data_IF_177285053417
#
_entry.id   IF_177285053417
#
_cell.length_a   1.000
_cell.length_b   1.000
_cell.length_c   1.000
_cell.angle_alpha   90.00
_cell.angle_beta   90.00
_cell.angle_gamma   90.00
#
_symmetry.space_group_name_H-M   'P 1'
#
loop_
_entity.id
_entity.type
_entity.pdbx_description
1 polymer ?
#
# COMPACT_ATOMS: atom_id res chain seq x y z
N UNK A 1 6.08 -29.46 -31.09
CA UNK A 1 5.39 -28.11 -30.59
C UNK A 1 5.00 -27.70 -29.16
N UNK A 2 5.73 -26.97 -28.66
CA UNK A 2 5.08 -27.00 -27.05
C UNK A 2 4.39 -25.59 -26.78
N UNK A 3 2.73 -26.26 -26.70
CA UNK A 3 1.89 -24.66 -26.24
C UNK A 3 2.00 -24.51 -24.97
N UNK A 4 3.01 -23.08 -25.11
CA UNK A 4 3.07 -22.35 -24.05
C UNK A 4 1.33 -21.76 -23.19
N UNK A 5 1.77 -22.31 -21.85
CA UNK A 5 0.33 -22.09 -21.09
C UNK A 5 0.71 -20.72 -20.49
N UNK A 6 0.07 -20.02 -21.34
CA UNK A 6 0.12 -18.20 -21.14
C UNK A 6 -0.36 -18.24 -19.49
N UNK A 7 0.99 -18.26 -18.68
CA UNK A 7 0.99 -17.55 -17.00
C UNK A 7 0.29 -16.01 -17.43
N UNK A 8 -0.89 -15.92 -17.62
CA UNK A 8 -0.65 -14.57 -16.87
C UNK A 8 -0.24 -13.97 -15.60
N UNK A 9 0.57 -14.17 -15.37
CA UNK A 9 1.30 -13.72 -14.05
C UNK A 9 0.85 -12.06 -14.31
N UNK A 10 -0.44 -11.92 -13.17
CA UNK A 10 -0.60 -11.31 -12.37
C UNK A 10 0.80 -10.15 -11.80
N UNK A 11 0.99 -9.37 -12.37
CA UNK A 11 1.74 -8.38 -12.22
C UNK A 11 2.25 -7.73 -10.47
N UNK A 12 2.51 -8.19 -10.08
CA UNK A 12 2.56 -7.73 -8.12
C UNK A 12 3.40 -6.41 -8.46
N UNK A 13 2.82 -5.03 -8.68
CA UNK A 13 3.07 -4.06 -8.95
C UNK A 13 3.73 -3.82 -7.55
N UNK A 14 4.80 -3.56 -8.12
CA UNK A 14 5.74 -3.16 -6.98
C UNK A 14 5.61 -1.81 -5.92
N UNK A 15 5.28 -2.86 -4.35
CA UNK A 15 5.08 -1.82 -3.47
C UNK A 15 6.95 -0.33 -3.06
N UNK A 16 6.79 0.20 -4.14
CA UNK A 16 8.17 0.65 -4.21
C UNK A 16 7.76 1.53 -2.97
N UNK A 17 9.01 2.06 -2.12
CA UNK A 17 8.81 3.65 -1.63
C UNK A 17 8.64 4.65 -2.47
N UNK A 18 7.77 5.15 -2.01
CA UNK A 18 7.11 6.24 -2.54
C UNK A 18 7.69 6.57 -3.64
N UNK A 19 7.64 6.01 -4.89
CA UNK A 19 7.67 6.27 -6.21
C UNK A 19 7.93 8.05 -5.99
N UNK A 20 9.18 8.29 -6.36
CA UNK A 20 9.25 10.11 -5.94
C UNK A 20 8.09 10.61 -6.51
N UNK A 21 7.41 10.97 -5.63
CA UNK A 21 6.09 11.85 -6.35
C UNK A 21 6.99 12.88 -7.17
N UNK A 22 6.69 13.13 -8.29
CA UNK A 22 7.78 14.43 -8.91
C UNK A 22 7.17 15.18 -7.66
N UNK A 23 8.42 16.68 -7.99
CA UNK A 23 8.90 17.92 -6.88
C UNK A 23 7.08 18.29 -7.34
N UNK A 24 6.38 18.03 -8.54
CA UNK A 24 5.06 18.23 -9.27
C UNK A 24 3.68 17.44 -8.03
N UNK A 25 4.00 16.44 -7.85
CA UNK A 25 3.12 15.57 -6.79
C UNK A 25 2.46 15.82 -6.10
N UNK A 26 3.34 16.86 -5.32
CA UNK A 26 2.75 17.48 -3.87
C UNK A 26 2.63 18.67 -4.55
N UNK A 27 1.37 19.07 -3.40
CA UNK A 27 0.76 20.46 -3.53
C UNK A 27 0.94 21.81 -3.67
N UNK A 28 1.39 22.36 -4.70
CA UNK A 28 2.21 23.30 -4.91
C UNK A 28 1.15 24.83 -4.63
N UNK A 29 1.15 24.64 -2.95
CA UNK A 29 0.38 25.87 -2.66
C UNK A 29 0.46 27.36 -3.23
N UNK A 30 1.61 27.48 -4.13
CA UNK A 30 2.13 28.59 -4.99
C UNK A 30 0.91 28.49 -5.94
N UNK A 31 0.99 27.64 -6.63
CA UNK A 31 -0.21 27.68 -7.84
C UNK A 31 -1.55 27.75 -7.62
N UNK A 32 -1.96 27.52 -6.46
CA UNK A 32 -3.47 27.35 -6.40
C UNK A 32 -3.92 28.33 -6.17
N UNK A 33 -5.10 28.61 -6.26
CA UNK A 33 -5.49 30.34 -6.37
C UNK A 33 -6.25 30.45 -5.26
N UNK A 34 -6.48 31.88 -4.70
CA UNK A 34 -6.76 32.52 -3.36
C UNK A 34 -8.18 32.02 -3.04
N UNK A 35 -9.09 31.41 -4.29
CA UNK A 35 -10.23 31.01 -3.99
C UNK A 35 -10.11 29.81 -3.07
N UNK A 36 -9.09 28.32 -3.81
CA UNK A 36 -9.34 27.71 -3.74
C UNK A 36 -8.54 27.41 -2.22
N UNK A 37 -7.25 27.66 -2.39
CA UNK A 37 -6.30 28.14 -0.64
C UNK A 37 -7.53 28.64 0.51
N UNK A 38 -8.26 29.36 0.13
CA UNK A 38 -9.09 29.95 1.16
C UNK A 38 -10.27 28.92 1.27
N UNK A 39 -10.82 28.24 0.39
CA UNK A 39 -11.76 26.85 1.03
C UNK A 39 -10.85 25.87 1.21
N UNK A 40 -9.48 25.10 0.87
CA UNK A 40 -8.96 24.74 1.67
C UNK A 40 -8.91 24.75 3.25
N UNK A 41 -8.39 25.83 3.48
CA UNK A 41 -8.11 26.84 4.95
C UNK A 41 -9.43 26.09 5.91
N UNK A 42 -10.76 26.64 4.60
CA UNK A 42 -12.20 26.63 5.65
C UNK A 42 -12.22 24.70 6.05
N UNK A 43 -12.14 24.13 5.35
CA UNK A 43 -12.23 22.62 5.64
C UNK A 43 -11.20 21.61 5.78
N UNK A 44 -10.10 22.55 6.49
CA UNK A 44 -9.40 21.84 6.65
C UNK A 44 -9.30 22.34 8.71
N UNK A 45 -9.89 23.41 9.56
CA UNK A 45 -10.05 23.61 10.92
C UNK A 45 -10.83 23.94 10.94
N UNK A 46 -11.31 23.79 12.85
CA UNK A 46 -12.03 24.17 13.70
C UNK A 46 -12.19 25.70 13.28
N UNK A 47 -12.69 26.31 13.13
CA UNK A 47 -13.17 28.05 13.39
C UNK A 47 -12.62 28.32 12.54
N UNK A 48 -12.28 27.81 11.49
CA UNK A 48 -11.58 28.27 10.41
C UNK A 48 -12.24 29.87 9.42
N UNK A 49 -13.36 30.23 9.47
CA UNK A 49 -14.12 31.17 9.43
C UNK A 49 -13.76 32.46 10.03
N UNK A 50 -13.19 32.27 11.08
CA UNK A 50 -12.55 33.79 11.94
C UNK A 50 -11.44 33.61 11.43
N UNK A 51 -10.24 33.22 11.08
CA UNK A 51 -9.40 33.14 10.26
C UNK A 51 -9.29 33.87 8.75
N UNK A 52 -9.82 32.97 8.30
CA UNK A 52 -10.14 33.06 6.82
C UNK A 52 -10.57 34.97 6.16
N UNK A 53 -11.95 35.31 7.73
CA UNK A 53 -11.79 36.91 7.44
C UNK A 53 -11.36 37.72 7.93
N UNK A 54 -10.32 37.55 8.38
CA UNK A 54 -8.99 37.84 9.43
C UNK A 54 -7.91 37.90 7.66
N UNK A 55 -7.97 36.86 7.36
CA UNK A 55 -7.18 36.75 5.81
C UNK A 55 -8.25 36.98 4.46
N UNK A 56 -8.72 38.03 4.97
CA UNK A 56 -9.70 39.08 3.55
C UNK A 56 -8.97 39.01 2.40
N UNK A 57 -8.02 40.05 2.60
CA UNK A 57 -6.81 40.31 1.57
C UNK A 57 -6.13 39.27 0.16
N UNK A 58 -6.18 40.34 -0.51
CA UNK A 58 -4.68 39.25 -1.46
C UNK A 58 -3.61 38.89 -0.92
N UNK A 59 -3.31 39.74 -0.37
CA UNK A 59 -1.52 40.17 0.25
C UNK A 59 -1.51 39.14 1.15
N UNK A 60 -2.64 39.45 2.41
CA UNK A 60 -3.09 38.33 3.77
C UNK A 60 -2.83 36.75 3.41
N UNK A 61 -3.81 36.77 2.25
CA UNK A 61 -3.52 35.30 1.30
C UNK A 61 -2.37 34.89 1.16
N UNK A 62 -1.59 35.35 0.45
CA UNK A 62 -0.49 34.92 -0.53
C UNK A 62 0.31 35.31 0.68
N UNK A 63 0.45 36.09 1.56
CA UNK A 63 1.59 35.83 2.92
C UNK A 63 1.59 34.53 3.49
N UNK A 64 -0.10 34.35 3.99
CA UNK A 64 -0.28 32.29 4.53
C UNK A 64 -0.17 31.36 3.62
N UNK A 65 -0.07 31.69 2.10
CA UNK A 65 0.02 30.48 1.07
C UNK A 65 1.17 30.68 1.00
N UNK A 66 2.21 31.08 1.19
CA UNK A 66 3.89 30.93 0.93
C UNK A 66 4.23 30.49 2.25
N UNK A 67 3.64 30.52 3.09
CA UNK A 67 4.18 30.31 4.75
C UNK A 67 3.79 28.84 5.03
N UNK A 68 2.52 28.33 4.41
CA UNK A 68 1.89 27.22 4.18
C UNK A 68 2.68 26.41 2.94
N UNK A 69 2.97 27.27 2.05
CA UNK A 69 4.35 26.39 0.93
C UNK A 69 5.47 26.03 1.55
N UNK A 70 6.24 27.03 2.58
CA UNK A 70 7.74 26.61 3.23
C UNK A 70 7.17 25.56 4.44
N UNK A 71 6.10 25.46 4.79
CA UNK A 71 5.93 24.34 6.21
C UNK A 71 5.79 23.20 5.01
N UNK A 72 4.85 22.87 4.16
CA UNK A 72 4.48 21.61 3.86
C UNK A 72 5.71 20.91 3.10
N UNK A 73 6.51 21.93 2.96
CA UNK A 73 7.95 21.72 1.97
C UNK A 73 8.73 21.06 3.71
N UNK A 74 9.28 21.60 4.38
CA UNK A 74 9.71 20.94 5.56
C UNK A 74 8.80 19.58 6.10
N UNK A 75 7.98 19.62 6.19
CA UNK A 75 7.48 18.72 6.81
C UNK A 75 7.13 17.55 6.05
N UNK A 76 7.22 17.50 4.25
CA UNK A 76 7.45 16.35 3.49
C UNK A 76 8.45 16.28 3.67
N UNK A 77 10.01 16.61 3.72
CA UNK A 77 11.38 16.37 3.72
C UNK A 77 11.85 15.25 5.19
N UNK A 78 11.19 16.17 6.14
CA UNK A 78 11.10 14.98 7.69
C UNK A 78 10.53 13.84 7.27
N UNK A 79 9.21 13.95 7.14
CA UNK A 79 8.44 12.73 6.73
C UNK A 79 9.55 11.84 5.62
N UNK A 80 9.87 12.20 4.85
CA UNK A 80 10.98 10.90 3.99
C UNK A 80 12.18 11.07 4.98
N UNK A 81 13.01 11.82 5.77
CA UNK A 81 13.93 11.36 6.44
C UNK A 81 13.57 10.34 7.28
N UNK A 82 12.56 10.40 8.15
CA UNK A 82 12.05 9.54 9.02
C UNK A 82 11.99 8.34 8.26
N UNK A 83 11.49 8.34 7.52
CA UNK A 83 10.98 7.30 6.30
C UNK A 83 12.18 6.20 6.24
N UNK A 84 13.22 6.97 5.49
CA UNK A 84 14.72 6.37 5.11
C UNK A 84 15.28 5.77 5.92
N UNK A 85 15.71 7.03 7.14
CA UNK A 85 15.83 6.20 8.94
C UNK A 85 15.41 5.31 8.97
N UNK A 86 14.15 4.78 8.88
CA UNK A 86 13.36 3.40 9.28
C UNK A 86 14.27 2.48 8.30
N UNK A 87 13.99 2.85 7.34
CA UNK A 87 15.09 1.77 6.49
C UNK A 87 16.39 1.19 6.58
N UNK A 88 17.34 2.04 6.82
CA UNK A 88 18.39 2.00 7.24
C UNK A 88 18.64 1.16 8.76
N UNK A 89 17.70 1.70 9.99
CA UNK A 89 17.59 1.37 11.33
C UNK A 89 17.23 -0.41 11.32
N UNK A 90 16.06 -0.79 10.20
CA UNK A 90 15.66 -1.98 9.92
C UNK A 90 16.49 -3.07 9.06
N UNK A 91 17.79 -2.43 8.50
CA UNK A 91 18.58 -3.49 7.72
C UNK A 91 20.00 -3.22 8.54
N UNK A 92 20.25 -2.56 9.37
CA UNK A 92 20.65 -2.88 10.69
C UNK A 92 20.56 -3.83 11.17
N UNK A 93 19.17 -3.80 11.95
CA UNK A 93 18.82 -4.44 12.93
C UNK A 93 18.56 -6.25 12.45
N UNK A 94 17.89 -6.30 11.34
CA UNK A 94 18.05 -7.66 10.61
C UNK A 94 19.25 -7.99 10.11
N UNK A 95 20.20 -7.02 10.00
CA UNK A 95 21.68 -7.85 9.21
C UNK A 95 20.99 -7.76 8.00
N UNK A 96 20.14 -7.97 7.18
CA UNK A 96 19.61 -7.94 5.94
C UNK A 96 20.52 -6.55 4.84
N UNK A 97 21.44 -6.03 4.69
CA UNK A 97 22.10 -5.41 3.31
C UNK A 97 21.79 -6.34 2.16
N UNK A 98 21.63 -7.26 2.01
CA UNK A 98 21.29 -7.84 1.04
C UNK A 98 19.72 -7.17 0.35
N UNK A 99 20.85 -6.24 -0.99
CA UNK A 99 19.79 -5.53 -1.72
C UNK A 99 19.09 -6.49 -2.19
N UNK A 100 18.01 -6.17 -3.48
CA UNK A 100 17.35 -6.23 -4.18
C UNK A 100 17.88 -7.94 -4.78
N UNK A 101 17.02 -8.96 -4.08
CA UNK A 101 17.31 -10.27 -4.86
C UNK A 101 16.60 -10.12 -6.05
N UNK A 102 16.97 -10.69 -7.03
CA UNK A 102 16.74 -11.37 -8.60
C UNK A 102 15.24 -11.64 -8.23
N UNK A 103 14.31 -10.74 -9.37
CA UNK A 103 13.00 -11.46 -9.31
C UNK A 103 12.76 -12.67 -9.55
N UNK A 104 13.67 -13.40 -10.29
CA UNK A 104 13.85 -15.13 -10.76
C UNK A 104 13.91 -15.47 -8.88
N UNK A 105 14.71 -15.21 -8.14
CA UNK A 105 14.89 -15.51 -6.78
C UNK A 105 13.40 -15.53 -6.29
N UNK A 106 12.79 -14.64 -6.43
CA UNK A 106 11.78 -13.57 -5.53
C UNK A 106 10.39 -14.77 -6.05
N UNK A 107 10.53 -14.45 -6.97
CA UNK A 107 9.35 -15.96 -7.82
C UNK A 107 9.62 -17.01 -7.15
N UNK A 108 10.94 -17.81 -6.87
CA UNK A 108 11.43 -19.05 -6.98
C UNK A 108 10.85 -19.66 -5.44
N UNK A 109 10.56 -18.46 -4.72
CA UNK A 109 10.82 -18.47 -3.20
C UNK A 109 9.16 -18.41 -2.96
N UNK A 110 8.64 -17.63 -3.93
CA UNK A 110 6.97 -17.08 -3.62
C UNK A 110 7.12 -15.71 -2.36
N UNK A 111 8.09 -14.99 -2.73
CA UNK A 111 8.42 -13.57 -1.84
C UNK A 111 8.24 -12.59 -2.69
N UNK A 112 8.25 -11.51 -2.04
CA UNK A 112 8.75 -10.51 -2.69
C UNK A 112 9.78 -9.55 -3.26
N UNK A 113 9.82 -9.16 -4.84
CA UNK A 113 11.36 -8.99 -5.06
C UNK A 113 12.15 -8.10 -4.71
N UNK A 114 10.89 -6.66 -4.24
CA UNK A 114 11.68 -4.97 -3.55
C UNK A 114 11.83 -5.17 -2.58
N UNK A 115 12.21 -6.09 -1.67
CA UNK A 115 12.73 -5.99 -0.58
C UNK A 115 14.42 -5.31 -0.83
N UNK A 116 14.38 -4.75 0.15
CA UNK A 116 15.95 -3.89 0.35
C UNK A 116 16.29 -2.91 -1.19
N UNK A 117 17.29 -2.09 -0.20
CA UNK A 117 18.29 -0.95 -1.01
C UNK A 117 19.24 -0.93 -0.66
N UNK A 118 20.82 -1.16 -1.55
CA UNK A 118 21.62 -0.82 -1.19
C UNK A 118 21.98 0.14 0.07
N UNK A 119 22.96 -0.14 1.13
CA UNK A 119 23.64 0.84 2.19
C UNK A 119 24.08 2.31 1.70
N UNK A 120 24.95 1.84 0.54
CA UNK A 120 25.19 3.16 -0.17
C UNK A 120 24.35 4.03 -0.66
N UNK A 121 22.69 3.29 -1.44
CA UNK A 121 21.57 4.62 -2.02
C UNK A 121 20.83 5.09 -0.12
N UNK A 122 21.17 4.38 0.36
CA UNK A 122 19.83 4.84 1.46
C UNK A 122 20.68 5.41 1.51
N UNK A 123 22.08 5.81 2.44
CA UNK A 123 23.26 6.40 3.01
C UNK A 123 23.40 7.85 1.66
N UNK A 124 23.35 7.95 0.45
CA UNK A 124 23.34 8.79 -0.47
C UNK A 124 21.82 9.50 -0.39
N UNK A 125 20.98 9.19 0.04
CA UNK A 125 19.59 9.68 -0.09
C UNK A 125 19.26 10.50 1.16
N UNK A 126 19.92 9.71 2.47
CA UNK A 126 19.39 10.35 3.84
C UNK A 126 21.09 11.86 4.01
N UNK A 127 21.85 11.34 2.66
CA UNK A 127 22.57 13.01 2.87
C UNK A 127 22.19 14.19 1.82
N UNK A 128 21.79 13.58 1.02
CA UNK A 128 20.33 14.59 0.11
C UNK A 128 19.66 15.07 0.93
N UNK A 129 18.64 14.42 1.75
CA UNK A 129 17.41 15.01 2.75
C UNK A 129 18.29 16.12 3.64
N UNK A 130 19.31 15.52 4.14
CA UNK A 130 19.93 16.09 5.07
C UNK A 130 20.76 17.61 4.53
N UNK A 131 20.86 17.66 3.36
CA UNK A 131 20.96 18.95 2.75
C UNK A 131 19.82 19.58 2.45
N UNK A 132 18.74 18.96 1.93
CA UNK A 132 17.16 19.81 2.23
C UNK A 132 16.71 20.58 2.99
N UNK A 133 17.07 19.83 4.45
CA UNK A 133 16.33 20.40 5.27
C UNK A 133 17.03 21.35 5.88
N UNK A 134 18.47 21.27 5.80
CA UNK A 134 19.69 22.63 6.01
C UNK A 134 18.85 23.56 4.99
N UNK A 135 18.31 23.44 4.08
CA UNK A 135 17.77 24.26 2.90
C UNK A 135 16.92 24.93 3.51
N UNK A 136 15.89 24.35 3.96
CA UNK A 136 14.21 24.76 4.17
C UNK A 136 14.38 25.27 5.38
N UNK A 137 15.00 25.15 7.03
CA UNK A 137 14.65 25.04 7.92
C UNK A 137 15.20 26.84 8.25
N UNK A 138 16.45 27.37 7.35
CA UNK A 138 16.71 28.83 7.31
C UNK A 138 15.61 29.43 6.97
N UNK A 139 14.85 29.15 5.40
CA UNK A 139 14.13 30.12 4.81
C UNK A 139 12.65 30.14 6.07
N UNK A 140 12.29 29.11 6.54
CA UNK A 140 11.14 29.46 7.28
C UNK A 140 11.45 30.11 8.45
N UNK A 141 12.83 29.96 9.08
CA UNK A 141 12.84 31.40 10.52
C UNK A 141 13.17 32.88 10.02
N UNK A 142 14.10 32.80 8.61
CA UNK A 142 14.26 34.04 7.74
C UNK A 142 12.76 34.70 7.31
N UNK A 143 11.63 33.99 6.68
CA UNK A 143 10.04 34.55 6.72
C UNK A 143 9.71 34.78 7.68
N UNK A 144 9.63 34.02 9.05
CA UNK A 144 9.46 34.49 9.99
C UNK A 144 10.00 35.63 10.91
N UNK A 145 11.08 36.05 10.82
CA UNK A 145 12.01 37.14 11.51
C UNK A 145 11.92 38.27 10.57
N UNK A 146 11.69 38.27 9.36
CA UNK A 146 11.49 39.41 8.05
C UNK A 146 10.20 40.40 8.72
N UNK A 147 10.12 41.59 8.59
CA UNK A 147 9.17 42.78 8.91
C UNK A 147 7.87 41.86 8.19
N UNK A 148 6.79 41.99 9.47
CA UNK A 148 5.45 41.37 8.90
C UNK A 148 5.41 42.25 7.80
N UNK A 149 4.24 42.00 6.30
CA UNK A 149 3.84 43.06 5.62
C UNK A 149 3.11 43.88 6.36
N UNK A 150 2.95 45.50 6.16
CA UNK A 150 1.74 46.73 6.24
C UNK A 150 0.53 46.06 6.56
N UNK A 151 -0.13 45.14 5.38
CA UNK A 151 -1.60 44.97 5.54
C UNK A 151 -1.70 43.70 6.49
N UNK A 152 -0.22 43.04 7.40
CA UNK A 152 -0.88 42.03 8.39
C UNK A 152 -0.60 42.82 9.65
N UNK A 153 0.56 43.94 9.73
CA UNK A 153 0.36 44.90 10.66
C UNK A 153 -0.75 45.97 11.31
N UNK A 154 -1.60 45.98 10.09
CA UNK A 154 -2.97 46.65 10.23
C UNK A 154 -4.02 45.89 10.45
N UNK A 155 -4.14 44.68 10.94
CA UNK A 155 -5.20 44.01 11.11
C UNK A 155 -5.47 44.56 12.53
N UNK A 156 -6.91 44.48 12.35
CA UNK A 156 -8.03 44.83 13.87
C UNK A 156 -8.54 43.30 13.59
N UNK A 157 -8.27 43.06 14.84
CA UNK A 157 -7.47 43.35 15.87
C UNK A 157 -6.00 42.79 15.24
N UNK A 158 -4.69 43.14 16.09
CA UNK A 158 -3.60 42.42 15.40
C UNK A 158 -3.40 41.14 15.74
N UNK A 159 -2.72 40.81 14.88
CA UNK A 159 -2.37 39.06 14.40
C UNK A 159 -1.65 38.62 15.59
N UNK A 160 -2.25 37.74 16.40
CA UNK A 160 -1.60 36.74 17.00
C UNK A 160 -0.36 35.75 15.90
N UNK A 161 0.53 36.67 15.79
CA UNK A 161 1.71 35.54 15.04
C UNK A 161 1.71 34.44 15.65
N UNK A 162 2.25 33.88 16.46
CA UNK A 162 2.68 32.47 17.21
C UNK A 162 1.22 31.56 17.25
N UNK A 163 0.33 32.40 17.31
CA UNK A 163 -1.39 31.35 16.86
C UNK A 163 -1.69 30.69 15.76
N UNK A 164 -0.86 32.44 14.33
CA UNK A 164 -1.08 32.28 13.24
C UNK A 164 -0.19 30.62 12.24
N UNK A 165 1.21 30.70 13.24
CA UNK A 165 1.92 29.74 12.92
C UNK A 165 1.53 28.42 13.07
N UNK A 166 0.77 28.46 14.56
CA UNK A 166 0.18 27.00 14.62
C UNK A 166 -1.12 26.76 13.92
N UNK A 167 -1.85 27.39 13.69
CA UNK A 167 -2.83 27.46 12.56
C UNK A 167 -2.58 27.00 11.41
N UNK A 168 -0.95 27.51 10.46
CA UNK A 168 -0.88 27.13 9.49
C UNK A 168 -0.25 25.65 9.35
N UNK A 169 0.91 25.12 10.70
CA UNK A 169 1.44 24.51 11.05
C UNK A 169 0.28 23.32 11.17
N UNK A 170 -1.04 23.52 11.84
CA UNK A 170 -1.92 22.67 12.06
C UNK A 170 -2.70 22.09 10.03
N UNK A 171 -2.62 23.12 9.84
CA UNK A 171 -3.58 22.89 8.56
C UNK A 171 -2.62 22.14 7.31
N UNK A 172 -0.98 22.33 7.27
CA UNK A 172 -0.62 22.19 6.48
C UNK A 172 -0.41 20.05 7.16
N UNK A 173 -0.21 20.32 8.48
CA UNK A 173 -0.08 18.59 8.73
C UNK A 173 -1.38 17.56 8.43
N UNK A 174 -2.86 18.15 8.59
CA UNK A 174 -4.04 17.87 8.19
C UNK A 174 -3.85 17.65 6.50
N UNK A 175 -3.55 18.48 5.59
CA UNK A 175 -2.81 18.40 4.55
C UNK A 175 -2.35 16.58 4.30
N UNK A 176 -1.31 16.81 5.30
CA UNK A 176 0.03 15.54 4.56
C UNK A 176 -0.63 14.34 5.48
N UNK A 177 -1.87 14.35 6.38
CA UNK A 177 -2.45 12.78 7.14
C UNK A 177 -2.80 11.95 6.54
N UNK A 178 -2.96 11.91 5.10
CA UNK A 178 -3.08 10.75 3.93
C UNK A 178 -2.03 10.25 3.59
N UNK A 179 -0.71 11.36 3.39
CA UNK A 179 0.37 10.76 3.32
C UNK A 179 1.22 9.78 4.29
N UNK A 180 1.02 10.74 5.42
CA UNK A 180 1.81 9.97 7.06
C UNK A 180 1.24 8.58 7.15
N UNK A 181 0.03 8.37 7.34
CA UNK A 181 -0.76 7.22 7.12
C UNK A 181 -0.32 6.08 6.11
N UNK A 182 -0.05 6.65 4.75
CA UNK A 182 0.67 5.68 3.72
C UNK A 182 1.90 5.53 3.87
N UNK A 183 2.38 6.17 4.37
CA UNK A 183 4.47 5.77 5.27
C UNK A 183 4.02 4.77 5.92
N UNK A 184 3.06 4.96 7.27
CA UNK A 184 3.00 4.03 8.33
C UNK A 184 2.64 2.81 8.07
N UNK A 185 1.67 2.63 6.94
CA UNK A 185 1.12 1.41 6.39
C UNK A 185 2.45 1.09 5.84
N UNK A 186 3.47 1.72 4.83
CA UNK A 186 4.26 1.66 4.07
C UNK A 186 5.68 0.36 4.61
N UNK A 187 5.83 1.10 6.51
CA UNK A 187 7.14 0.82 7.12
C UNK A 187 6.23 -0.86 7.55
N UNK A 188 5.25 -0.97 8.29
CA UNK A 188 4.58 -2.23 8.84
C UNK A 188 4.79 -2.96 7.39
N UNK A 189 5.08 -2.91 6.20
CA UNK A 189 4.80 -3.83 4.71
C UNK A 189 6.28 -4.05 5.05
N UNK A 190 7.40 -2.97 4.82
CA UNK A 190 8.40 -3.28 4.65
C UNK A 190 8.95 -4.08 6.28
N UNK A 191 8.54 -4.31 6.76
CA UNK A 191 9.23 -5.36 7.95
C UNK A 191 8.58 -6.63 7.96
N UNK A 192 7.72 -6.52 7.51
CA UNK A 192 6.87 -7.61 7.08
C UNK A 192 8.17 -9.09 5.72
N UNK A 193 8.04 -7.67 4.73
CA UNK A 193 9.04 -7.97 3.46
C UNK A 193 10.38 -8.46 4.41
N UNK A 194 10.60 -7.78 5.14
CA UNK A 194 12.31 -8.05 5.41
C UNK A 194 12.33 -9.54 6.15
N UNK A 195 11.31 -9.53 6.97
CA UNK A 195 11.31 -10.69 7.71
C UNK A 195 11.17 -12.16 6.99
N UNK A 196 9.94 -11.79 6.03
CA UNK A 196 9.97 -13.06 4.84
C UNK A 196 11.50 -13.52 4.05
N UNK A 197 12.02 -12.53 4.04
CA UNK A 197 13.81 -12.92 3.48
C UNK A 197 14.54 -13.16 4.09
N UNK A 198 14.27 -12.57 5.90
CA UNK A 198 15.11 -13.59 6.65
C UNK A 198 14.78 -14.90 6.72
N UNK A 199 13.36 -15.11 6.94
CA UNK A 199 13.43 -16.54 7.31
C UNK A 199 13.34 -17.59 5.88
N UNK A 200 13.37 -17.09 4.35
CA UNK A 200 13.61 -17.89 3.29
C UNK A 200 15.32 -17.91 3.71
N UNK A 201 16.07 -17.22 3.72
CA UNK A 201 17.24 -16.92 4.11
C UNK A 201 18.27 -18.25 5.35
N UNK A 202 17.52 -17.93 6.73
CA UNK A 202 17.26 -18.97 7.18
C UNK A 202 17.34 -20.53 6.53
N UNK A 203 16.20 -20.58 5.99
CA UNK A 203 15.81 -22.25 5.31
C UNK A 203 17.63 -22.22 4.43
N UNK A 204 17.71 -21.28 3.77
CA UNK A 204 19.10 -21.79 2.79
C UNK A 204 20.49 -21.91 3.59
N UNK A 205 20.31 -21.25 4.90
CA UNK A 205 21.63 -21.49 5.84
C UNK A 205 21.61 -22.88 6.45
N UNK A 206 20.52 -23.62 6.48
CA UNK A 206 20.52 -24.59 7.07
C UNK A 206 21.43 -25.94 5.83
N UNK A 207 21.66 -25.69 4.66
CA UNK A 207 21.76 -26.35 3.38
C UNK A 207 21.70 -27.18 3.19
N UNK A 208 19.69 -27.50 2.81
CA UNK A 208 19.16 -28.35 2.87
C UNK A 208 19.62 -28.70 1.35
N UNK A 209 19.23 -30.09 0.66
CA UNK A 209 19.04 -30.72 -0.03
C UNK A 209 18.50 -30.29 -0.99
N UNK A 210 18.76 -30.13 -2.84
CA UNK A 210 17.98 -29.81 -3.62
C UNK A 210 16.55 -30.51 -3.55
N UNK A 211 16.05 -31.91 -3.48
CA UNK A 211 15.54 -32.33 -3.14
C UNK A 211 14.16 -31.59 -2.06
N UNK A 212 14.78 -31.27 -1.00
CA UNK A 212 14.31 -30.23 0.33
C UNK A 212 13.61 -29.26 -0.37
N UNK A 213 14.87 -28.27 -0.81
CA UNK A 213 14.29 -27.03 -1.44
C UNK A 213 13.32 -26.95 -2.40
N UNK A 214 13.20 -27.94 -3.25
CA UNK A 214 12.32 -28.08 -4.24
C UNK A 214 10.74 -28.46 -3.15
N UNK A 215 10.79 -29.79 -2.53
CA UNK A 215 9.12 -29.80 -1.69
C UNK A 215 9.01 -28.23 -0.72
N UNK A 216 9.92 -27.69 -0.17
CA UNK A 216 9.95 -26.28 0.58
C UNK A 216 9.33 -25.27 -0.50
N UNK A 217 9.90 -25.22 -1.51
CA UNK A 217 8.87 -24.33 -2.54
C UNK A 217 7.95 -24.75 -3.15
N UNK A 218 7.84 -25.92 -3.42
CA UNK A 218 5.94 -26.02 -3.31
C UNK A 218 5.30 -25.95 -2.68
N UNK A 219 5.63 -26.17 -1.63
CA UNK A 219 4.84 -26.12 -0.46
C UNK A 219 4.58 -24.61 -0.08
N UNK A 220 5.83 -23.69 -0.28
CA UNK A 220 5.39 -22.28 -0.23
C UNK A 220 4.63 -21.69 -1.02
N UNK A 221 4.70 -22.30 -2.54
CA UNK A 221 3.82 -21.51 -3.68
C UNK A 221 2.46 -22.14 -3.68
N UNK A 222 2.35 -23.26 -2.80
CA UNK A 222 0.47 -23.30 -2.49
C UNK A 222 -0.15 -22.82 -1.29
N UNK A 223 0.51 -22.59 -0.63
CA UNK A 223 0.07 -21.29 0.15
C UNK A 223 -0.12 -20.04 -0.37
N UNK A 224 0.82 -19.36 -0.90
CA UNK A 224 1.03 -18.04 -1.45
C UNK A 224 -0.67 -18.07 -2.31
N UNK A 225 -0.50 -19.15 -3.05
CA UNK A 225 -1.73 -19.46 -4.20
C UNK A 225 -3.04 -19.61 -3.56
N UNK A 226 -3.37 -20.28 -1.88
CA UNK A 226 -4.15 -20.14 -1.31
C UNK A 226 -4.65 -19.13 -0.62
N UNK A 227 -3.69 -17.83 -0.63
CA UNK A 227 -3.55 -16.86 -0.05
C UNK A 227 -4.26 -16.11 -1.01
N UNK A 228 -3.79 -15.89 -2.36
CA UNK A 228 -4.35 -15.34 -3.21
C UNK A 228 -5.92 -15.48 -3.72
N UNK A 229 -6.39 -17.02 -3.64
CA UNK A 229 -7.62 -17.41 -4.07
C UNK A 229 -8.46 -16.61 -2.86
N UNK A 230 -7.74 -16.80 -1.84
CA UNK A 230 -8.87 -16.28 -0.54
C UNK A 230 -9.72 -15.07 -0.72
N UNK A 231 -8.05 -13.93 -1.04
CA UNK A 231 -7.92 -12.43 -1.43
C UNK A 231 -9.28 -12.26 -2.35
N UNK A 232 -9.11 -12.84 -4.13
CA UNK A 232 -9.77 -13.15 -4.51
C UNK A 232 -11.00 -13.21 -4.07
N UNK A 233 -12.06 -14.19 -3.32
CA UNK A 233 -13.05 -14.33 -3.23
C UNK A 233 -13.51 -13.77 -2.28
N UNK A 234 -12.55 -12.53 -1.34
CA UNK A 234 -13.19 -11.55 -0.55
C UNK A 234 -13.36 -10.62 -1.14
N UNK A 235 -12.54 -9.96 -1.89
CA UNK A 235 -12.68 -8.90 -3.28
C UNK A 235 -14.03 -8.87 -3.47
N UNK A 236 -14.31 -10.01 -3.95
CA UNK A 236 -15.77 -10.74 -4.86
C UNK A 236 -17.33 -10.17 -3.81
N UNK A 237 -17.01 -10.31 -2.70
CA UNK A 237 -17.84 -10.60 -1.76
C UNK A 237 -18.16 -9.32 -1.20
N UNK A 238 -17.29 -8.45 -1.31
CA UNK A 238 -16.97 -7.09 -0.99
C UNK A 238 -17.82 -6.21 -2.18
N UNK A 239 -17.13 -6.78 -3.02
CA UNK A 239 -17.83 -6.21 -4.46
C UNK A 239 -19.46 -6.72 -4.47
N UNK A 240 -19.81 -7.59 -4.07
CA UNK A 240 -21.25 -8.00 -4.37
C UNK A 240 -21.91 -7.07 -2.98
N UNK A 241 -21.55 -7.15 -2.08
CA UNK A 241 -21.92 -6.28 -1.05
C UNK A 241 -22.21 -5.16 -1.26
N UNK A 242 -21.59 -4.06 -1.73
CA UNK A 242 -21.42 -2.74 -2.35
C UNK A 242 -22.38 -2.57 -3.19
N UNK A 243 -22.66 -3.64 -4.14
CA UNK A 243 -23.22 -3.09 -5.81
C UNK A 243 -22.50 -2.42 -6.97
N UNK A 244 -21.07 -2.84 -6.73
CA UNK A 244 -20.03 -2.24 -7.92
C UNK A 244 -19.49 -3.75 -8.72
N UNK A 245 -20.35 -4.40 -9.15
CA UNK A 245 -19.48 -5.58 -9.71
C UNK A 245 -19.29 -4.67 -11.05
N UNK A 246 -17.88 -5.33 -11.87
CA UNK A 246 -18.04 -5.07 -13.09
C UNK A 246 -19.07 -5.43 -14.05
N UNK A 247 -18.87 -4.22 -15.19
CA UNK A 247 -20.14 -4.71 -16.45
C UNK A 247 -20.47 -5.97 -16.53
N UNK A 248 -19.35 -6.72 -16.75
CA UNK A 248 -19.13 -7.64 -17.20
C UNK A 248 -20.01 -9.37 -16.43
N UNK A 249 -20.48 -8.49 -15.13
CA UNK A 249 -21.72 -8.93 -13.74
C UNK A 249 -22.32 -8.96 -13.70
N UNK A 250 -22.90 -7.29 -14.89
CA UNK A 250 -24.16 -6.98 -14.98
C UNK A 250 -25.53 -8.14 -15.56
N UNK A 251 -25.59 -8.99 -15.59
CA UNK A 251 -25.94 -10.28 -16.00
C UNK A 251 -26.46 -10.98 -14.46
N UNK A 252 -25.71 -10.81 -13.22
CA UNK A 252 -25.86 -11.54 -11.96
C UNK A 252 -27.07 -10.77 -11.24
N UNK A 253 -28.39 -11.20 -11.72
CA UNK A 253 -29.42 -10.92 -10.58
C UNK A 253 -29.57 -12.58 -10.11
N UNK A 254 -28.86 -13.00 -9.40
CA UNK A 254 -29.15 -14.27 -8.94
C UNK A 254 -28.13 -13.89 -7.00
N UNK A 255 -28.85 -14.48 -6.42
CA UNK A 255 -28.81 -14.61 -5.12
C UNK A 255 -27.37 -14.91 -4.92
N UNK A 256 -26.73 -14.60 -3.51
CA UNK A 256 -25.69 -14.80 -3.19
C UNK A 256 -25.48 -16.74 -3.30
N UNK A 257 -26.19 -17.44 -3.05
CA UNK A 257 -26.14 -18.63 -3.15
C UNK A 257 -25.95 -19.53 -4.21
N UNK A 258 -25.95 -18.55 -5.60
CA UNK A 258 -25.91 -19.27 -6.94
C UNK A 258 -24.56 -18.88 -7.10
N UNK A 259 -24.13 -17.50 -6.63
CA UNK A 259 -22.67 -17.10 -7.20
C UNK A 259 -21.85 -18.48 -6.28
N UNK A 260 -22.19 -18.47 -4.94
CA UNK A 260 -21.22 -19.30 -4.53
C UNK A 260 -21.25 -20.59 -4.92
N UNK A 261 -22.37 -21.04 -5.67
CA UNK A 261 -22.09 -22.29 -6.69
C UNK A 261 -21.74 -22.23 -7.49
N UNK A 262 -21.63 -21.28 -8.21
CA UNK A 262 -20.90 -20.91 -9.58
C UNK A 262 -19.30 -20.79 -9.57
N UNK A 263 -18.70 -20.15 -8.35
CA UNK A 263 -17.41 -20.09 -8.07
C UNK A 263 -16.94 -21.37 -7.64
N UNK A 264 -17.66 -22.00 -7.06
CA UNK A 264 -17.50 -23.41 -6.35
C UNK A 264 -17.58 -24.80 -7.48
N UNK A 265 -18.35 -24.51 -8.50
CA UNK A 265 -19.01 -26.00 -9.69
C UNK A 265 -17.83 -25.40 -10.83
N UNK A 266 -17.22 -26.43 -10.66
CA UNK A 266 -15.61 -26.39 -11.56
C UNK A 266 -16.74 -26.03 -13.33
N UNK A 267 -15.97 -25.79 -14.05
CA UNK A 267 -16.46 -24.98 -15.22
C UNK A 267 -17.50 -26.50 -15.84
N UNK A 268 -18.71 -26.85 -16.34
CA UNK A 268 -19.12 -27.65 -16.97
C UNK A 268 -20.24 -26.57 -17.84
N UNK A 269 -19.58 -26.36 -19.15
CA UNK A 269 -20.78 -27.19 -20.08
C UNK A 269 -20.89 -25.67 -21.16
N UNK A 270 -20.28 -25.69 -22.27
CA UNK A 270 -20.86 -26.25 -23.43
C UNK A 270 -20.06 -26.57 -24.18
N UNK A 271 -20.56 -27.46 -25.49
CA UNK A 271 -20.56 -28.11 -26.15
C UNK A 271 -18.98 -28.98 -26.39
N UNK A 272 -20.10 -30.88 -26.50
CA UNK A 272 -19.57 -31.89 -27.03
C UNK A 272 -18.19 -32.29 -26.46
N UNK A 273 -17.42 -33.40 -25.92
CA UNK A 273 -16.23 -34.19 -25.62
C UNK A 273 -15.77 -34.05 -24.19
N UNK A 274 -16.47 -33.59 -23.67
CA UNK A 274 -15.78 -32.99 -22.32
C UNK A 274 -15.78 -34.97 -20.57
N UNK A 275 -16.32 -35.25 -21.21
CA UNK A 275 -16.32 -36.56 -19.91
C UNK A 275 -15.01 -36.94 -19.95
N UNK A 276 -14.47 -37.41 -21.08
CA UNK A 276 -13.00 -37.79 -20.83
C UNK A 276 -12.30 -36.93 -20.48
N UNK A 277 -11.68 -35.47 -21.09
CA UNK A 277 -11.64 -34.96 -20.27
C UNK A 277 -11.30 -34.38 -19.01
N UNK A 278 -12.49 -34.40 -18.35
CA UNK A 278 -12.59 -33.63 -16.75
C UNK A 278 -12.37 -35.19 -16.45
N UNK A 279 -12.84 -36.87 -16.61
CA UNK A 279 -12.03 -38.09 -16.24
C UNK A 279 -10.54 -38.01 -16.25
N UNK A 280 -9.69 -37.30 -17.18
CA UNK A 280 -8.34 -37.29 -17.54
C UNK A 280 -7.92 -36.31 -16.62
N UNK A 281 -8.72 -35.22 -15.99
CA UNK A 281 -7.95 -33.95 -15.67
C UNK A 281 -7.83 -34.43 -14.41
N UNK A 282 -9.56 -35.13 -14.12
CA UNK A 282 -9.46 -35.25 -12.05
C UNK A 282 -8.44 -36.49 -12.25
N UNK A 283 -8.18 -37.27 -13.01
CA UNK A 283 -7.46 -38.52 -13.09
C UNK A 283 -5.93 -37.80 -12.76
N UNK A 284 -5.59 -36.84 -13.50
CA UNK A 284 -4.80 -36.25 -13.68
C UNK A 284 -4.27 -35.38 -12.48
N UNK A 285 -5.54 -34.65 -11.69
CA UNK A 285 -5.36 -34.04 -10.58
C UNK A 285 -5.63 -35.35 -8.71
N UNK A 286 -5.80 -36.15 -9.28
CA UNK A 286 -6.05 -37.20 -8.14
C UNK A 286 -4.59 -38.08 -8.41
N UNK A 287 -3.85 -38.33 -9.53
CA UNK A 287 -2.66 -38.86 -10.00
C UNK A 287 -1.92 -38.37 -9.55
N UNK A 288 -1.93 -36.37 -9.45
CA UNK A 288 -0.79 -35.59 -8.81
C UNK A 288 -0.96 -35.38 -7.35
N UNK A 289 -1.99 -35.62 -6.89
CA UNK A 289 -2.49 -35.91 -5.45
C UNK A 289 -2.08 -36.57 -5.08
N UNK A 290 -2.31 -38.44 -5.88
CA UNK A 290 -1.36 -39.21 -5.53
C UNK A 290 0.09 -39.46 -5.69
N UNK A 291 0.41 -38.57 -6.44
CA UNK A 291 2.28 -38.22 -6.23
C UNK A 291 2.43 -37.86 -5.39
N UNK A 292 1.98 -36.54 -5.04
CA UNK A 292 2.17 -35.39 -4.17
C UNK A 292 2.13 -36.31 -2.63
N UNK A 293 1.30 -37.45 -2.20
CA UNK A 293 0.92 -38.50 -1.11
C UNK A 293 2.46 -39.30 -1.16
N UNK A 294 3.07 -39.73 -2.15
CA UNK A 294 3.90 -40.63 -2.65
C UNK A 294 5.03 -39.78 -2.35
N UNK A 295 4.88 -39.07 -3.38
CA UNK A 295 6.53 -37.92 -2.77
C UNK A 295 6.96 -37.30 -1.44
N UNK A 296 5.05 -37.30 -0.57
CA UNK A 296 5.26 -37.35 0.66
C UNK A 296 5.74 -38.48 1.87
N UNK A 297 5.42 -39.24 1.52
CA UNK A 297 5.36 -41.03 2.08
C UNK A 297 6.82 -41.53 1.40
N UNK A 298 7.74 -41.68 0.28
CA UNK A 298 8.92 -41.24 -0.45
C UNK A 298 9.93 -40.37 0.66
N UNK A 299 9.54 -39.10 0.80
CA UNK A 299 10.01 -38.32 1.53
C UNK A 299 10.18 -38.77 3.24
N UNK A 300 8.94 -39.55 3.41
CA UNK A 300 8.98 -39.73 5.43
C UNK A 300 9.46 -41.07 4.99
N UNK A 301 9.38 -42.07 4.59
CA UNK A 301 10.91 -43.24 4.19
C UNK A 301 11.81 -43.31 3.91
N UNK A 302 12.60 -42.15 2.91
CA UNK A 302 13.77 -41.65 2.72
C UNK A 302 14.51 -41.34 4.04
N UNK A 303 13.17 -40.14 4.92
CA UNK A 303 13.44 -39.46 6.38
C UNK A 303 13.50 -40.91 7.38
N UNK A 304 12.97 -41.90 7.11
CA UNK A 304 12.69 -42.73 8.05
C UNK A 304 13.70 -43.69 8.25
N UNK A 305 14.92 -43.76 6.45
CA UNK A 305 15.79 -44.85 6.38
C UNK A 305 17.61 -43.72 6.84
N UNK A 306 17.37 -42.65 6.21
CA UNK A 306 18.20 -41.48 6.62
C UNK A 306 18.33 -41.24 8.58
N UNK A 307 17.04 -42.00 9.29
CA UNK A 307 17.04 -41.44 10.65
C UNK A 307 17.50 -42.50 11.59
N UNK A 308 18.25 -43.09 10.47
CA UNK A 308 19.69 -43.81 11.61
C UNK A 308 20.78 -43.63 11.20
N UNK A 309 20.77 -42.87 10.40
CA UNK A 309 22.37 -42.29 9.99
C UNK A 309 22.54 -40.45 10.10
N UNK A 310 22.99 -39.96 11.46
CA UNK A 310 22.78 -38.93 11.60
C UNK A 310 21.81 -37.62 11.29
N UNK A 311 21.39 -36.77 11.81
CA UNK A 311 20.67 -35.37 11.69
C UNK A 311 19.56 -35.10 12.07
N UNK A 312 18.71 -36.15 13.26
CA UNK A 312 17.04 -35.53 13.60
C UNK A 312 16.89 -34.23 13.82
N UNK A 313 18.42 -33.32 14.43
CA UNK A 313 18.41 -31.93 14.56
C UNK A 313 17.84 -30.91 13.34
N UNK A 314 18.61 -31.36 12.18
CA UNK A 314 18.68 -30.20 10.99
C UNK A 314 16.80 -30.46 10.14
N UNK A 315 16.46 -31.84 10.26
CA UNK A 315 15.51 -31.56 9.55
C UNK A 315 13.96 -31.31 10.62
N UNK A 316 14.32 -31.04 11.84
CA UNK A 316 13.57 -30.37 12.92
C UNK A 316 13.16 -28.74 12.51
N UNK A 317 14.58 -28.43 12.40
CA UNK A 317 14.84 -27.16 12.40
C UNK A 317 14.13 -26.65 11.06
N UNK A 318 14.80 -27.39 10.02
CA UNK A 318 13.76 -27.12 8.74
C UNK A 318 12.84 -27.22 8.52
N UNK A 319 11.81 -27.74 9.16
CA UNK A 319 10.26 -28.07 9.34
C UNK A 319 9.86 -26.58 10.18
N UNK A 320 10.69 -26.21 11.51
CA UNK A 320 10.13 -25.33 12.13
C UNK A 320 10.53 -23.85 11.20
N UNK A 321 11.29 -24.07 10.48
CA UNK A 321 11.34 -22.62 9.68
C UNK A 321 10.78 -22.48 8.57
N UNK A 322 10.50 -23.42 7.87
CA UNK A 322 9.26 -23.72 6.83
C UNK A 322 7.59 -23.04 7.34
N UNK A 323 7.34 -23.31 8.80
CA UNK A 323 6.10 -23.37 9.21
C UNK A 323 6.24 -21.75 9.89
N UNK A 324 7.11 -21.58 10.53
CA UNK A 324 7.40 -19.89 10.83
C UNK A 324 7.37 -18.96 9.78
N UNK A 325 7.90 -19.35 8.29
CA UNK A 325 7.68 -18.28 7.39
C UNK A 325 6.06 -18.92 7.01
N UNK A 326 5.41 -19.95 6.94
CA UNK A 326 3.95 -20.29 6.58
C UNK A 326 2.90 -18.70 7.55
N UNK A 327 3.21 -19.00 8.83
CA UNK A 327 2.72 -18.35 9.21
C UNK A 327 3.08 -16.68 9.38
N UNK A 328 4.05 -16.25 8.83
CA UNK A 328 4.47 -14.56 8.49
C UNK A 328 3.53 -14.62 7.22
N UNK A 329 3.82 -15.41 6.13
CA UNK A 329 2.97 -15.37 5.08
C UNK A 329 1.54 -15.09 5.49
N UNK A 330 0.73 -15.81 6.21
CA UNK A 330 -0.52 -15.63 6.69
C UNK A 330 -0.46 -14.10 7.38
N UNK A 331 0.33 -13.59 7.81
CA UNK A 331 -0.10 -12.66 8.83
C UNK A 331 0.28 -11.32 7.39
N UNK A 332 1.22 -11.31 6.81
CA UNK A 332 1.49 -10.28 5.95
C UNK A 332 0.08 -10.24 5.03
N UNK A 333 -0.78 -11.32 4.88
CA UNK A 333 -2.15 -11.31 4.17
C UNK A 333 -2.79 -10.80 4.50
N UNK A 334 -2.99 -11.18 6.01
CA UNK A 334 -3.92 -10.38 6.76
C UNK A 334 -4.23 -8.49 6.62
N UNK A 335 -2.44 -8.34 7.19
CA UNK A 335 -2.64 -7.24 6.87
C UNK A 335 -2.76 -6.06 5.84
N UNK A 336 -2.54 -6.95 4.29
CA UNK A 336 -2.65 -6.33 3.41
C UNK A 336 -4.34 -6.17 3.08
N UNK A 337 -5.35 -7.32 3.74
CA UNK A 337 -6.31 -7.50 3.23
C UNK A 337 -7.42 -6.42 4.10
N UNK A 338 -6.61 -5.72 5.52
CA UNK A 338 -6.90 -4.71 6.16
C UNK A 338 -7.00 -3.85 5.23
N UNK A 339 -5.52 -3.61 5.21
CA UNK A 339 -5.15 -2.00 4.16
C UNK A 339 -5.70 -1.89 3.03
N UNK A 340 -5.96 -3.20 1.75
CA UNK A 340 -6.97 -2.75 1.25
C UNK A 340 -8.22 -2.39 1.49
N UNK A 341 -9.38 -3.03 2.29
CA UNK A 341 -10.41 -2.81 2.86
C UNK A 341 -10.16 -1.06 3.55
N UNK A 342 -9.48 -0.60 4.31
CA UNK A 342 -9.05 0.89 4.21
C UNK A 342 -9.48 1.79 3.31
N UNK A 343 -8.43 1.53 2.22
CA UNK A 343 -8.71 2.18 0.82
C UNK A 343 -9.56 2.33 0.16
N UNK A 344 -10.14 0.92 0.00
CA UNK A 344 -11.48 0.57 -0.94
C UNK A 344 -12.64 1.91 -0.21
N UNK A 345 -12.58 2.04 1.43
CA UNK A 345 -13.39 3.09 1.55
C UNK A 345 -13.51 4.34 1.77
N UNK A 346 -12.05 5.16 2.10
CA UNK A 346 -11.29 6.25 2.16
C UNK A 346 -11.64 7.17 0.76
N UNK A 347 -11.41 5.71 -0.73
CA UNK A 347 -11.98 6.61 -2.09
C UNK A 347 -13.40 6.24 -2.81
N UNK A 348 -14.00 5.91 -1.55
CA UNK A 348 -15.70 6.10 -2.10
C UNK A 348 -16.16 7.89 -1.92
N UNK A 349 -16.70 7.55 -3.44
CA UNK A 349 -17.22 9.51 -3.20
C UNK A 349 -18.29 8.98 -1.94
N UNK A 350 -18.18 10.24 -1.15
CA UNK A 350 -18.73 10.49 0.02
C UNK A 350 -20.30 11.14 -0.61
N UNK A 351 -21.79 10.54 -0.91
CA UNK A 351 -22.67 10.67 -1.35
C UNK A 351 -22.63 12.24 -1.16
N UNK A 352 -22.35 13.06 -2.26
CA UNK A 352 -22.27 14.73 -2.15
C UNK A 352 -24.02 14.66 -1.68
N UNK A 353 -23.91 15.36 -0.81
CA UNK A 353 -25.07 16.49 0.00
C UNK A 353 -25.30 17.22 -1.34
N UNK A 354 -26.65 16.58 -1.97
CA UNK A 354 -27.21 17.12 -3.08
C UNK A 354 -28.47 18.63 -2.52
N UNK A 355 -27.31 19.74 -2.11
CA UNK A 355 -28.35 20.79 -1.56
C UNK A 355 -28.95 21.48 -3.08
N UNK A 356 -29.59 20.46 -3.13
CA UNK A 356 -30.83 21.42 -4.10
C UNK A 356 -31.36 22.80 -3.76
N UNK A 357 -30.49 23.51 -4.94
CA UNK A 357 -30.50 25.08 -5.36
C UNK A 357 -32.14 25.17 -5.14
N UNK A 358 -32.37 25.27 -4.29
CA UNK A 358 -34.51 25.45 -4.64
C UNK A 358 -34.38 26.97 -4.86
N UNK A 359 -33.89 27.40 -6.22
CA UNK A 359 -34.31 28.61 -6.75
C UNK A 359 -35.89 28.91 -6.97
N UNK A 360 -36.96 28.99 -5.91
CA UNK A 360 -37.90 29.61 -5.91
C UNK A 360 -38.05 30.92 -5.53
N UNK A 361 -37.87 31.80 -7.00
CA UNK A 361 -38.28 33.27 -6.96
C UNK A 361 -39.19 33.61 -8.49
N UNK A 362 -40.64 33.40 -8.28
CA UNK A 362 -41.77 34.42 -8.61
C UNK A 362 -41.31 35.45 -8.07
N UNK A 363 -41.65 36.50 -8.97
CA UNK A 363 -42.21 37.74 -8.66
C UNK A 363 -42.09 38.64 -9.99
N UNK A 364 -43.40 38.75 -11.10
CA UNK A 364 -44.08 39.57 -11.41
C UNK A 364 -43.23 40.94 -11.90
N UNK A 365 -43.70 41.41 -12.63
CA UNK A 365 -43.95 42.81 -13.73
C UNK A 365 -42.94 43.38 -14.34
N UNK A 366 -43.08 43.83 -15.53
CA UNK A 366 -44.76 44.10 -16.51
C UNK A 366 -44.56 44.43 -18.26
N UNK A 367 -45.56 44.25 -19.24
CA UNK A 367 -45.69 44.31 -20.66
C UNK A 367 -46.07 46.17 -20.27
N UNK A 368 -45.21 46.24 -21.85
CA UNK A 368 -45.64 47.58 -22.22
C UNK A 368 -44.80 48.58 -22.57
N UNK A 369 -44.12 48.60 -23.41
CA UNK A 369 -44.72 49.56 -25.39
C UNK A 369 -43.45 49.11 -26.16
#
# INVERSE_FOLDING_TARGET
MINEINEQTIEQKPYLPLKEKSRNDLPDYLKVSNRIFRQMLISSLEDADTIVKRLNTIEKLNFARQYAHLFHRLFYVQLQQDQWKYYYDIDIKENIWSGRVSTKWALMNSMYHTYGRSKQLIEQRLHTIARQLQEASPKIQEFSNQPLPPCILEMNPPLDFPFFVAIITAFVRKGQYKLKQQFESKKKMLILDSTDHRLVQAVYNLKPTKQQIRAIRNRWKAIYNKIQIKEQIEILKHRIHSNRLPPAFNLLDYSLDKIEKILTRSPKSSITNSTDQETVLSARRLKKIGRFKYDILELSIAAGEEKHALFPDLFQQLIVAVETREQHMLKRADYLKQEKLKSFFDDAPTPENDIMDDNSNDSVGAINH
#
